data_IF_581245521092
#
_entry.id   IF_581245521092
#
_cell.length_a   1.000
_cell.length_b   1.000
_cell.length_c   1.000
_cell.angle_alpha   90.00
_cell.angle_beta   90.00
_cell.angle_gamma   90.00
#
_symmetry.space_group_name_H-M   'P 1'
#
loop_
_entity.id
_entity.type
_entity.pdbx_description
1 polymer ?
#
# COMPACT_ATOMS: atom_id res chain seq x y z
N UNK A 1 2.75 78.08 61.57
CA UNK A 1 2.07 77.39 61.94
C UNK A 1 2.10 76.19 60.84
N UNK A 2 2.83 75.36 60.85
CA UNK A 2 3.06 73.92 60.32
C UNK A 2 2.59 72.84 61.56
N UNK A 3 1.76 72.01 61.17
CA UNK A 3 1.34 71.04 62.06
C UNK A 3 2.23 69.77 61.33
N UNK A 4 3.14 68.62 62.07
CA UNK A 4 3.31 67.39 61.50
C UNK A 4 2.02 66.55 62.48
N UNK A 5 2.28 65.58 62.17
CA UNK A 5 3.14 64.20 61.39
C UNK A 5 2.28 63.20 60.87
N UNK A 6 3.32 61.95 60.57
CA UNK A 6 2.43 60.61 60.09
C UNK A 6 1.65 59.53 60.48
N UNK A 7 1.35 58.67 60.19
CA UNK A 7 1.29 57.14 60.27
C UNK A 7 0.05 56.29 59.40
N UNK A 8 0.65 55.83 58.17
CA UNK A 8 0.55 54.48 58.32
C UNK A 8 -0.74 53.80 57.78
N UNK A 9 -1.45 53.67 56.75
CA UNK A 9 -2.13 52.04 56.53
C UNK A 9 -1.48 51.50 55.23
N UNK A 10 -0.93 50.07 55.89
CA UNK A 10 -1.10 49.00 54.80
C UNK A 10 -2.04 48.30 54.94
N UNK A 11 -3.12 47.62 53.60
CA UNK A 11 -3.72 46.58 53.46
C UNK A 11 -4.22 46.46 51.97
N UNK A 12 -3.84 45.82 51.24
CA UNK A 12 -4.36 44.41 50.28
C UNK A 12 -6.22 45.10 49.81
N UNK A 13 -5.81 44.68 48.50
CA UNK A 13 -6.47 43.47 47.69
C UNK A 13 -6.44 43.72 46.66
N UNK A 14 -5.03 42.58 45.80
CA UNK A 14 -5.01 41.94 44.74
C UNK A 14 -6.83 42.64 42.95
N UNK A 15 -5.38 42.70 41.63
CA UNK A 15 -6.11 42.27 40.60
C UNK A 15 -5.17 41.04 40.39
N UNK A 16 -6.49 39.98 40.38
CA UNK A 16 -5.69 39.03 39.70
C UNK A 16 -5.36 39.08 38.23
N UNK A 17 -4.23 39.04 37.64
CA UNK A 17 -3.83 39.12 36.39
C UNK A 17 -3.66 37.46 35.77
N UNK A 18 -4.61 36.87 35.11
CA UNK A 18 -4.78 35.64 34.76
C UNK A 18 -4.12 35.71 33.59
N UNK A 19 -2.80 35.19 33.33
CA UNK A 19 -2.36 34.72 32.10
C UNK A 19 -2.63 33.28 31.88
N UNK A 20 -3.56 33.80 30.75
CA UNK A 20 -4.79 32.30 30.10
C UNK A 20 -3.42 32.05 28.93
N UNK A 21 -2.90 31.22 29.80
CA UNK A 21 -2.41 30.16 29.07
C UNK A 21 -3.11 29.85 27.72
N UNK A 22 -3.01 30.63 26.58
CA UNK A 22 -3.58 29.82 25.42
C UNK A 22 -2.34 28.43 24.82
N UNK A 23 -3.52 27.54 25.44
CA UNK A 23 -2.56 26.07 25.07
C UNK A 23 -3.01 26.45 23.00
N UNK A 24 -1.64 26.43 22.69
CA UNK A 24 -1.61 26.50 21.08
C UNK A 24 -2.31 24.19 20.94
N UNK A 25 -2.79 23.94 20.50
CA UNK A 25 -3.67 22.73 20.23
C UNK A 25 -2.67 22.66 18.65
N UNK A 26 -1.40 22.06 18.37
CA UNK A 26 -1.00 21.81 17.38
C UNK A 26 -2.03 20.31 16.93
N UNK A 27 -2.46 20.60 16.06
CA UNK A 27 -3.52 20.04 15.45
C UNK A 27 -2.05 18.92 14.69
N UNK A 28 -1.61 17.66 14.84
CA UNK A 28 -0.96 17.30 13.95
C UNK A 28 -1.60 16.54 12.58
N UNK A 29 -2.43 16.67 11.87
CA UNK A 29 -2.99 16.12 10.69
C UNK A 29 -2.12 14.65 10.63
N UNK A 30 -2.60 13.94 10.94
CA UNK A 30 -2.23 12.72 10.42
C UNK A 30 -2.43 12.31 9.14
N UNK A 31 -1.98 13.08 7.95
CA UNK A 31 -1.74 12.70 6.69
C UNK A 31 -1.30 11.03 6.56
N UNK A 32 -2.80 10.30 6.51
CA UNK A 32 -2.20 8.68 6.26
C UNK A 32 -1.54 8.78 5.07
N UNK A 33 -0.67 8.29 5.17
CA UNK A 33 0.30 7.76 3.66
C UNK A 33 -0.74 7.17 2.47
N UNK A 34 -0.89 8.01 1.81
CA UNK A 34 -2.04 7.23 0.97
C UNK A 34 -1.00 5.83 0.44
N UNK A 35 -2.04 4.62 0.54
CA UNK A 35 -1.29 3.19 0.23
C UNK A 35 -0.89 3.67 -1.52
N UNK A 36 0.45 3.19 -1.77
CA UNK A 36 1.05 3.33 -2.47
C UNK A 36 0.28 2.54 -3.90
N UNK A 37 -0.47 3.05 -4.92
CA UNK A 37 -1.26 2.33 -5.93
C UNK A 37 -0.16 1.91 -7.23
N UNK A 38 0.25 0.67 -7.61
CA UNK A 38 0.92 0.30 -8.58
C UNK A 38 -0.39 -0.27 -9.76
N UNK A 39 -0.84 0.84 -10.69
CA UNK A 39 -1.86 -0.53 -11.49
C UNK A 39 -0.88 -0.69 -12.82
N UNK A 40 -1.08 -1.75 -13.57
CA UNK A 40 -0.46 -2.59 -14.53
C UNK A 40 -1.33 -2.92 -15.74
N UNK A 41 -1.18 -2.25 -16.73
CA UNK A 41 -2.28 -2.51 -17.74
C UNK A 41 -1.94 -3.83 -18.78
N UNK A 42 -2.70 -4.91 -18.82
CA UNK A 42 -2.53 -6.32 -18.99
C UNK A 42 -2.04 -6.27 -20.44
N UNK A 43 -2.12 -6.01 -21.43
CA UNK A 43 -1.37 -5.46 -22.76
C UNK A 43 0.05 -4.98 -23.04
N UNK A 44 0.45 -4.62 -21.08
CA UNK A 44 1.74 -3.65 -20.94
C UNK A 44 2.69 -4.41 -21.06
N UNK A 45 2.71 -6.23 -20.98
CA UNK A 45 3.81 -7.23 -20.99
C UNK A 45 5.06 -6.73 -21.55
N UNK A 46 6.26 -7.50 -20.92
CA UNK A 46 7.76 -7.49 -21.72
C UNK A 46 7.41 -8.78 -21.72
N UNK A 47 6.98 -9.74 -21.90
CA UNK A 47 7.21 -10.93 -23.02
C UNK A 47 5.69 -11.64 -22.46
N UNK A 48 4.95 -12.78 -23.22
CA UNK A 48 4.31 -13.14 -22.80
C UNK A 48 4.29 -14.60 -23.77
N UNK A 49 3.42 -15.45 -23.65
CA UNK A 49 3.16 -16.42 -24.09
C UNK A 49 1.40 -16.65 -24.67
N UNK A 50 0.67 -17.15 -25.88
CA UNK A 50 -0.43 -17.07 -26.02
C UNK A 50 -1.57 -15.75 -26.17
N UNK A 51 -0.99 -14.60 -26.05
CA UNK A 51 -1.84 -13.71 -25.58
C UNK A 51 -2.04 -12.93 -26.91
N UNK A 52 -3.11 -12.48 -27.60
CA UNK A 52 -3.63 -11.50 -27.99
C UNK A 52 -4.13 -10.20 -27.00
N UNK A 53 -4.62 -9.50 -27.82
CA UNK A 53 -4.92 -7.94 -27.60
C UNK A 53 -6.34 -7.60 -28.06
N UNK A 54 -7.13 -6.88 -27.89
CA UNK A 54 -8.21 -6.35 -28.40
C UNK A 54 -8.93 -4.57 -27.77
N UNK A 55 -9.53 -3.76 -28.55
CA UNK A 55 -10.13 -2.60 -27.99
C UNK A 55 -11.26 -3.41 -26.73
N UNK A 56 -10.54 -2.63 -25.80
CA UNK A 56 -11.69 -2.96 -24.49
C UNK A 56 -13.20 -1.43 -24.93
N UNK A 57 -14.35 -2.41 -24.26
CA UNK A 57 -15.54 -1.72 -23.96
C UNK A 57 -15.65 -1.40 -22.25
N UNK A 58 -14.39 -1.54 -21.79
CA UNK A 58 -14.38 -1.19 -19.95
C UNK A 58 -14.09 0.37 -20.09
N UNK A 59 -15.12 1.16 -19.01
CA UNK A 59 -14.54 2.09 -18.36
C UNK A 59 -12.74 2.66 -18.77
N UNK A 60 -12.65 3.80 -19.20
CA UNK A 60 -11.58 4.53 -19.77
C UNK A 60 -11.00 4.20 -21.13
N UNK A 61 -11.66 3.38 -21.71
CA UNK A 61 -11.10 3.01 -23.11
C UNK A 61 -9.41 2.44 -23.11
N UNK A 62 -9.32 2.45 -24.31
CA UNK A 62 -7.94 1.25 -24.74
C UNK A 62 -7.83 0.12 -25.04
N UNK A 63 -7.05 -0.58 -24.74
CA UNK A 63 -7.04 -2.30 -24.71
C UNK A 63 -6.53 -3.02 -23.54
N UNK A 64 -7.48 -4.44 -23.98
CA UNK A 64 -7.24 -5.55 -23.19
C UNK A 64 -6.58 -6.71 -23.62
N UNK A 65 -5.53 -7.54 -22.53
CA UNK A 65 -5.46 -8.65 -23.09
C UNK A 65 -6.54 -9.60 -23.41
N UNK A 66 -6.61 -10.28 -24.38
CA UNK A 66 -7.93 -11.26 -24.97
C UNK A 66 -7.07 -12.70 -25.62
N UNK A 67 -8.50 -13.52 -25.83
CA UNK A 67 -8.01 -14.68 -26.12
C UNK A 67 -7.13 -15.84 -25.01
N UNK A 68 -7.22 -15.57 -23.93
CA UNK A 68 -6.48 -15.99 -22.66
C UNK A 68 -6.89 -17.81 -22.88
N UNK A 69 -5.94 -18.65 -23.01
CA UNK A 69 -6.88 -19.72 -22.85
C UNK A 69 -5.58 -20.31 -21.45
N UNK A 70 -6.07 -21.65 -20.93
CA UNK A 70 -4.87 -22.27 -19.90
C UNK A 70 -3.71 -22.69 -20.27
N UNK A 71 -2.88 -22.02 -19.66
CA UNK A 71 -1.06 -22.47 -19.97
C UNK A 71 -0.65 -21.10 -21.07
N UNK A 72 -1.42 -20.16 -21.02
CA UNK A 72 -1.01 -18.83 -21.37
C UNK A 72 -0.46 -17.99 -20.06
N UNK A 73 0.56 -17.10 -20.92
CA UNK A 73 1.24 -16.05 -19.24
C UNK A 73 1.75 -14.63 -20.33
N UNK A 74 1.49 -14.18 -19.00
CA UNK A 74 2.12 -12.45 -19.39
C UNK A 74 3.19 -12.27 -18.06
N UNK A 75 4.27 -11.50 -18.79
CA UNK A 75 5.64 -11.05 -17.96
C UNK A 75 5.77 -9.65 -17.71
N UNK A 76 5.88 -8.90 -16.18
CA UNK A 76 5.93 -7.60 -16.40
C UNK A 76 7.26 -7.27 -15.63
N UNK A 77 8.16 -6.28 -15.84
CA UNK A 77 9.21 -6.66 -15.25
C UNK A 77 8.96 -5.16 -14.43
N UNK A 78 9.45 -4.73 -13.29
CA UNK A 78 10.04 -3.75 -12.31
C UNK A 78 8.51 -3.38 -11.52
N UNK A 79 7.56 -4.48 -11.34
CA UNK A 79 6.60 -4.08 -10.35
C UNK A 79 6.58 -3.66 -8.96
N UNK A 80 6.30 -2.75 -8.58
CA UNK A 80 6.93 -2.69 -7.64
C UNK A 80 5.42 -2.85 -6.15
N UNK A 81 5.80 -3.58 -5.52
CA UNK A 81 4.94 -4.71 -4.74
C UNK A 81 4.99 -3.93 -3.14
N UNK A 82 5.71 -2.72 -3.06
CA UNK A 82 5.57 -1.72 -1.81
C UNK A 82 6.19 -2.37 -0.79
N UNK A 83 6.00 -2.23 0.68
CA UNK A 83 6.40 -2.31 1.72
C UNK A 83 5.85 -3.70 1.97
N UNK A 84 6.83 -4.49 3.32
CA UNK A 84 5.91 -5.24 4.24
C UNK A 84 4.91 -5.14 4.20
N UNK A 85 3.81 -6.26 4.18
CA UNK A 85 2.78 -6.16 5.07
C UNK A 85 1.33 -6.72 4.31
N UNK A 86 0.13 -6.01 4.43
CA UNK A 86 -1.18 -6.13 3.37
C UNK A 86 -0.75 -5.58 1.85
N UNK A 87 -0.76 -6.70 0.97
CA UNK A 87 -0.98 -6.22 0.03
C UNK A 87 -2.42 -7.03 -0.78
N UNK A 88 -3.19 -5.75 -0.91
CA UNK A 88 -4.46 -5.88 -1.95
C UNK A 88 -3.48 -6.12 -3.35
N UNK A 89 -4.12 -7.37 -4.00
CA UNK A 89 -4.12 -7.79 -5.59
C UNK A 89 -5.40 -7.42 -5.99
N UNK A 90 -5.09 -6.88 -7.17
CA UNK A 90 -7.05 -6.63 -7.97
C UNK A 90 -6.62 -7.16 -9.44
N UNK A 91 -7.61 -7.62 -10.12
CA UNK A 91 -7.47 -7.69 -11.23
C UNK A 91 -9.03 -7.15 -11.73
N UNK A 92 -8.98 -6.69 -13.19
CA UNK A 92 -9.76 -6.14 -13.84
C UNK A 92 -10.27 -7.16 -14.64
N UNK A 93 -11.05 -8.22 -14.83
CA UNK A 93 -11.27 -9.12 -15.81
C UNK A 93 -12.87 -9.24 -16.60
N UNK A 94 -12.87 -9.84 -17.50
CA UNK A 94 -14.47 -10.27 -18.21
C UNK A 94 -14.18 -11.43 -18.70
N UNK A 95 -15.44 -12.22 -18.35
CA UNK A 95 -15.20 -13.87 -19.09
C UNK A 95 -16.32 -14.57 -18.99
N UNK A 96 -17.12 -14.69 -20.37
CA UNK A 96 -18.50 -15.28 -21.06
C UNK A 96 -18.25 -16.66 -20.20
N UNK A 97 -17.25 -17.34 -20.11
CA UNK A 97 -17.55 -18.91 -19.13
C UNK A 97 -16.92 -18.73 -18.04
N UNK A 98 -16.57 -18.03 -16.81
CA UNK A 98 -16.40 -17.93 -15.86
C UNK A 98 -15.68 -19.28 -15.31
N UNK A 99 -14.46 -19.49 -15.59
CA UNK A 99 -13.41 -21.05 -15.37
C UNK A 99 -11.89 -20.36 -14.58
N UNK A 100 -11.45 -21.28 -14.00
CA UNK A 100 -10.10 -21.11 -13.63
C UNK A 100 -9.52 -20.01 -13.03
N UNK A 101 -8.60 -19.42 -13.18
CA UNK A 101 -7.71 -18.90 -12.15
C UNK A 101 -6.45 -17.72 -12.95
N UNK A 102 -6.25 -16.57 -12.50
CA UNK A 102 -4.81 -16.02 -12.77
C UNK A 102 -4.31 -15.78 -11.64
N UNK A 103 -3.19 -16.73 -11.76
CA UNK A 103 -2.17 -16.39 -10.96
C UNK A 103 -1.05 -15.56 -11.10
N UNK A 104 -0.90 -14.97 -10.06
CA UNK A 104 0.14 -13.98 -10.35
C UNK A 104 1.45 -14.50 -9.38
N UNK A 105 2.53 -14.81 -9.95
CA UNK A 105 3.82 -15.29 -9.34
C UNK A 105 5.24 -14.31 -9.70
N UNK A 106 6.01 -14.43 -9.16
CA UNK A 106 7.17 -13.76 -8.54
C UNK A 106 8.79 -13.86 -9.59
N UNK A 107 9.22 -13.60 -10.28
CA UNK A 107 10.61 -13.84 -10.60
C UNK A 107 10.65 -15.08 -11.70
N UNK A 108 9.50 -15.65 -11.82
CA UNK A 108 9.53 -16.72 -12.74
C UNK A 108 7.79 -18.02 -13.06
N UNK A 109 7.49 -18.04 -14.34
CA UNK A 109 6.44 -18.87 -14.72
C UNK A 109 6.19 -20.22 -13.20
N UNK A 110 7.04 -20.44 -12.86
CA UNK A 110 6.87 -21.41 -12.02
C UNK A 110 7.66 -20.82 -10.41
N UNK A 111 7.74 -19.51 -10.13
CA UNK A 111 8.74 -19.14 -8.70
C UNK A 111 6.94 -18.82 -7.95
N UNK A 112 7.69 -18.32 -6.56
CA UNK A 112 6.30 -17.98 -5.52
C UNK A 112 5.61 -17.84 -6.12
N UNK A 113 3.88 -18.05 -5.53
CA UNK A 113 2.92 -17.45 -5.95
C UNK A 113 2.72 -16.37 -5.16
N UNK A 114 2.32 -15.22 -5.63
CA UNK A 114 2.20 -13.95 -4.82
C UNK A 114 0.67 -14.30 -4.93
N UNK A 115 -0.32 -13.85 -5.96
CA UNK A 115 -1.46 -14.08 -5.29
C UNK A 115 -2.41 -15.18 -6.35
N UNK A 116 -3.61 -15.65 -6.01
CA UNK A 116 -4.90 -16.00 -7.13
C UNK A 116 -5.93 -15.22 -7.13
N UNK A 117 -6.12 -15.06 -8.34
CA UNK A 117 -7.42 -14.37 -8.70
C UNK A 117 -8.25 -15.27 -9.50
N UNK A 118 -9.76 -15.86 -8.78
CA UNK A 118 -10.47 -16.53 -9.43
C UNK A 118 -11.05 -15.72 -10.70
N UNK A 119 -11.87 -16.56 -11.66
CA UNK A 119 -12.12 -16.16 -12.40
C UNK A 119 -13.83 -16.81 -12.38
N UNK A 120 -14.71 -15.80 -12.23
CA UNK A 120 -16.32 -15.92 -12.27
C UNK A 120 -16.62 -15.21 -13.54
N UNK A 121 -17.83 -15.75 -13.90
CA UNK A 121 -18.80 -15.65 -14.95
C UNK A 121 -18.63 -13.91 -14.67
N UNK A 122 -18.95 -13.21 -15.71
CA UNK A 122 -19.17 -11.47 -15.75
C UNK A 122 -19.89 -11.64 -16.59
N UNK A 123 -20.59 -12.04 -17.61
CA UNK A 123 -21.86 -11.94 -18.05
C UNK A 123 -21.55 -11.58 -19.53
N UNK A 124 -20.03 -11.51 -19.98
CA UNK A 124 -19.64 -11.25 -21.47
C UNK A 124 -18.16 -11.00 -21.52
N UNK A 125 -17.80 -11.02 -22.85
CA UNK A 125 -15.82 -10.58 -22.96
C UNK A 125 -15.56 -9.56 -22.81
N UNK A 126 -16.73 -8.60 -22.97
CA UNK A 126 -16.88 -7.17 -22.29
C UNK A 126 -17.45 -6.55 -21.21
N UNK A 127 -17.36 -7.35 -20.30
CA UNK A 127 -18.71 -7.02 -19.17
C UNK A 127 -17.66 -7.37 -17.96
N UNK A 128 -17.21 -6.22 -17.35
CA UNK A 128 -16.12 -6.49 -16.51
C UNK A 128 -16.47 -6.52 -15.23
N UNK A 129 -15.59 -6.62 -14.33
CA UNK A 129 -15.77 -6.99 -12.42
C UNK A 129 -14.54 -7.17 -12.60
N UNK A 130 -14.05 -6.32 -10.96
CA UNK A 130 -12.87 -6.23 -10.35
C UNK A 130 -12.89 -7.28 -9.42
N UNK A 131 -12.32 -7.92 -9.32
CA UNK A 131 -11.52 -9.21 -8.16
C UNK A 131 -10.56 -8.94 -7.34
N UNK A 132 -10.48 -9.38 -6.03
CA UNK A 132 -9.18 -8.72 -5.03
C UNK A 132 -9.04 -9.70 -3.81
N UNK A 133 -7.87 -9.60 -3.98
CA UNK A 133 -7.35 -10.57 -3.11
C UNK A 133 -6.26 -9.88 -1.95
N UNK A 134 -6.41 -10.63 -0.72
CA UNK A 134 -5.17 -9.74 0.15
C UNK A 134 -4.12 -10.69 0.56
N UNK A 135 -2.80 -10.37 0.54
CA UNK A 135 -1.92 -11.53 0.39
C UNK A 135 -1.18 -10.68 1.91
N UNK A 136 -0.39 -11.33 3.07
CA UNK A 136 0.04 -11.18 4.00
C UNK A 136 1.71 -11.51 4.15
N UNK A 137 1.99 -11.61 3.41
CA UNK A 137 3.46 -12.13 2.78
C UNK A 137 3.60 -12.09 1.27
N UNK A 138 4.61 -11.51 1.39
CA UNK A 138 4.95 -11.32 -0.19
C UNK A 138 6.79 -10.56 -0.23
N UNK A 139 7.17 -10.63 -1.40
CA UNK A 139 8.26 -9.79 -1.45
C UNK A 139 8.02 -8.54 -1.83
N UNK A 140 8.77 -7.43 -1.23
CA UNK A 140 8.64 -6.16 -0.90
C UNK A 140 9.50 -5.31 -2.37
N UNK A 141 9.42 -4.33 -2.80
CA UNK A 141 9.95 -3.43 -3.34
C UNK A 141 9.52 -4.07 -5.08
N UNK A 142 10.44 -3.81 -6.05
CA UNK A 142 10.25 -4.14 -7.61
C UNK A 142 10.46 -5.30 -7.65
N UNK A 143 9.77 -6.05 -8.33
CA UNK A 143 9.82 -7.43 -8.89
C UNK A 143 9.56 -7.53 -10.41
N UNK A 144 9.81 -8.52 -10.90
CA UNK A 144 9.13 -9.47 -11.96
C UNK A 144 8.08 -10.34 -11.39
N UNK A 145 6.91 -9.69 -12.11
CA UNK A 145 5.66 -10.40 -12.03
C UNK A 145 5.05 -11.00 -13.09
N UNK A 146 4.59 -12.30 -13.13
CA UNK A 146 3.74 -13.28 -14.24
C UNK A 146 2.64 -13.48 -13.77
N UNK A 147 1.57 -13.07 -14.37
CA UNK A 147 0.39 -13.41 -14.52
C UNK A 147 0.20 -14.67 -15.38
N UNK A 148 -0.32 -15.97 -14.87
CA UNK A 148 -0.09 -17.02 -15.06
C UNK A 148 -1.88 -17.85 -15.32
N UNK A 149 -1.95 -18.26 -16.93
CA UNK A 149 -3.57 -18.25 -17.00
C UNK A 149 -3.64 -19.99 -16.29
N UNK A 150 -4.60 -20.55 -15.84
CA UNK A 150 -4.86 -21.62 -15.60
C UNK A 150 -6.35 -22.00 -15.36
N UNK A 151 -6.97 -23.12 -16.15
CA UNK A 151 -8.28 -23.33 -16.24
C UNK A 151 -8.55 -25.06 -16.63
N UNK A 152 -9.36 -25.34 -16.60
CA UNK A 152 -10.13 -26.77 -17.41
C UNK A 152 -10.97 -26.13 -18.50
N UNK A 153 -11.12 -25.25 -18.69
CA UNK A 153 -12.38 -24.45 -20.11
C UNK A 153 -11.74 -25.49 -21.37
N UNK A 154 -12.41 -25.40 -22.53
CA UNK A 154 -11.51 -25.63 -23.68
C UNK A 154 -11.40 -24.11 -24.39
N UNK A 155 -10.25 -23.91 -24.47
CA UNK A 155 -10.22 -22.68 -25.34
C UNK A 155 -10.18 -21.37 -24.32
N UNK A 156 -10.66 -20.08 -25.04
CA UNK A 156 -10.32 -18.70 -24.28
C UNK A 156 -11.17 -18.90 -22.67
N UNK A 157 -10.95 -18.09 -21.83
CA UNK A 157 -11.97 -18.08 -20.35
C UNK A 157 -11.67 -16.48 -19.85
N UNK A 158 -10.60 -15.74 -20.23
CA UNK A 158 -10.34 -14.51 -19.36
C UNK A 158 -10.34 -13.66 -20.68
N UNK A 159 -10.50 -12.48 -20.52
CA UNK A 159 -10.11 -10.86 -21.12
C UNK A 159 -9.79 -10.20 -19.28
N UNK A 160 -8.53 -10.06 -19.20
CA UNK A 160 -7.85 -8.93 -18.41
C UNK A 160 -8.09 -7.50 -18.87
N UNK A 161 -8.34 -6.56 -18.41
CA UNK A 161 -7.99 -4.91 -18.72
C UNK A 161 -6.72 -4.65 -18.05
N UNK A 162 -6.36 -4.54 -16.81
CA UNK A 162 -5.59 -4.13 -15.84
C UNK A 162 -5.19 -5.61 -14.72
N UNK A 163 -4.72 -4.78 -13.77
CA UNK A 163 -4.34 -5.61 -12.44
C UNK A 163 -3.18 -4.09 -11.28
N UNK A 164 -4.36 -4.60 -10.50
CA UNK A 164 -3.54 -3.46 -9.49
C UNK A 164 -2.89 -3.96 -7.97
N UNK A 165 -1.69 -3.46 -7.55
CA UNK A 165 -0.95 -4.17 -6.43
C UNK A 165 -1.37 -2.47 -5.18
N UNK A 166 -1.57 -2.85 -4.08
CA UNK A 166 -1.84 -1.58 -3.26
C UNK A 166 -1.60 -2.52 -2.18
N UNK A 167 -0.26 -1.83 -1.56
CA UNK A 167 0.49 -1.75 -0.06
C UNK A 167 -0.51 -1.69 1.13
N UNK A 168 -0.09 -1.57 2.02
CA UNK A 168 -0.61 -1.20 3.29
C UNK A 168 -0.05 0.22 3.17
N UNK A 169 -0.79 1.55 3.14
CA UNK A 169 -0.35 2.48 3.00
C UNK A 169 0.62 2.84 4.80
N UNK A 170 1.87 3.35 4.51
CA UNK A 170 2.50 3.53 5.61
C UNK A 170 1.98 4.07 6.64
N UNK A 171 1.32 3.49 7.58
CA UNK A 171 0.86 3.92 8.97
C UNK A 171 1.71 4.39 9.78
N UNK A 172 1.87 5.16 10.30
CA UNK A 172 3.17 5.96 11.35
C UNK A 172 3.13 4.87 12.33
N UNK A 173 4.22 4.15 12.30
CA UNK A 173 4.53 3.34 13.26
C UNK A 173 4.14 4.14 14.71
N UNK A 174 3.77 3.90 15.59
CA UNK A 174 3.85 4.35 17.18
C UNK A 174 5.12 4.17 17.90
N UNK A 175 6.11 4.15 16.75
CA UNK A 175 7.46 4.22 17.75
C UNK A 175 8.04 5.68 18.34
N UNK A 176 7.20 6.02 19.05
CA UNK A 176 7.98 7.12 20.07
C UNK A 176 8.27 6.59 21.63
N UNK A 177 9.24 5.75 21.48
CA UNK A 177 10.29 5.30 22.62
C UNK A 177 11.24 5.55 22.09
N UNK A 178 12.16 7.04 22.70
CA UNK A 178 13.54 7.03 22.43
C UNK A 178 14.45 6.03 23.40
N UNK A 179 15.04 4.94 22.38
CA UNK A 179 16.21 4.11 23.58
C UNK A 179 17.32 5.49 23.30
N UNK A 180 17.46 5.72 24.84
CA UNK A 180 18.49 6.06 25.54
C UNK A 180 19.55 5.67 25.47
N UNK A 181 20.58 4.66 24.18
CA UNK A 181 21.44 4.28 24.46
C UNK A 181 22.79 5.50 25.23
N UNK A 182 22.48 5.06 26.48
CA UNK A 182 24.23 5.52 27.12
C UNK A 182 25.50 5.75 26.43
N UNK A 183 25.96 6.47 25.86
CA UNK A 183 27.12 6.83 25.43
C UNK A 183 28.34 7.31 26.51
N UNK A 184 29.42 6.23 26.91
CA UNK A 184 30.51 6.67 27.65
C UNK A 184 30.53 6.98 29.19
N UNK A 185 30.77 6.33 29.72
CA UNK A 185 32.43 6.30 29.90
C UNK A 185 33.36 4.95 30.26
N UNK A 186 34.65 4.62 29.52
CA UNK A 186 35.65 4.05 29.79
C UNK A 186 36.29 4.30 31.26
N UNK A 187 36.26 3.52 32.49
CA UNK A 187 37.00 4.12 33.83
C UNK A 187 38.12 2.84 33.75
N UNK A 188 39.64 3.22 33.31
CA UNK A 188 40.31 2.59 33.94
C UNK A 188 40.76 3.09 35.23
N UNK A 189 40.67 1.88 36.34
CA UNK A 189 41.04 1.68 37.40
C UNK A 189 42.80 0.73 37.37
N UNK A 190 43.61 2.01 37.76
CA UNK A 190 44.82 1.60 38.48
C UNK A 190 44.56 1.74 39.49
N UNK A 191 45.39 0.45 40.33
CA UNK A 191 45.81 0.38 41.64
C UNK A 191 47.12 -0.98 41.97
N UNK A 192 48.03 -0.09 42.20
CA UNK A 192 48.93 -0.91 42.65
C UNK A 192 49.14 -1.28 44.12
N UNK A 193 49.15 -2.21 44.51
CA UNK A 193 50.07 -3.14 45.23
C UNK A 193 50.03 -4.55 45.46
#
# INVERSE_FOLDING_TARGET
MRRYPAHLYTLLVSTLAIVLAAALSLTVSTQQAQAATVTVQAESYAAQSGVAWEATGDTGGGQNAAFLANGDWMRYDNVDLGAAGRLTVSARIASAVGSGTVEFRTGSLTGPLLAVIPVSPTGGWQTWATQATDVTTHPTGSQTVFAVLRSTAAGDFVNINWFSFVGAGDSPRPDGSPSTRPSGTPSWRSSVR
#
